data_IF_503576122207
#
_entry.id   IF_503576122207
#
_cell.length_a   1.000
_cell.length_b   1.000
_cell.length_c   1.000
_cell.angle_alpha   90.00
_cell.angle_beta   90.00
_cell.angle_gamma   90.00
#
_symmetry.space_group_name_H-M   'P 1'
#
loop_
_entity.id
_entity.type
_entity.pdbx_description
1 polymer ?
#
# COMPACT_ATOMS: atom_id res chain seq x y z
N UNK A 1 28.38 28.41 -4.50
CA UNK A 1 28.04 28.51 -6.31
C UNK A 1 26.57 27.87 -6.20
N UNK A 2 26.14 28.14 -7.50
CA UNK A 2 25.09 27.40 -7.87
C UNK A 2 25.31 26.69 -8.82
N UNK A 3 24.41 25.89 -9.56
CA UNK A 3 24.87 25.15 -10.48
C UNK A 3 23.01 24.48 -11.37
N UNK A 4 22.94 24.81 -12.70
CA UNK A 4 22.23 23.99 -13.22
C UNK A 4 22.53 22.92 -14.06
N UNK A 5 21.98 21.95 -14.32
CA UNK A 5 22.25 20.60 -15.15
C UNK A 5 20.53 20.53 -16.34
N UNK A 6 20.80 20.02 -17.04
CA UNK A 6 19.61 19.65 -18.16
C UNK A 6 20.10 18.89 -19.32
N UNK A 7 19.46 18.05 -20.19
CA UNK A 7 20.18 17.65 -21.23
C UNK A 7 20.34 18.54 -22.52
N UNK A 8 21.29 18.61 -23.68
CA UNK A 8 21.60 19.18 -24.54
C UNK A 8 20.67 19.00 -25.88
N UNK A 9 19.77 20.05 -26.11
CA UNK A 9 18.71 20.16 -27.20
C UNK A 9 19.63 20.81 -28.16
N UNK A 10 18.74 21.11 -29.21
CA UNK A 10 18.46 22.27 -30.41
C UNK A 10 19.47 23.73 -29.90
N UNK A 11 18.21 24.00 -28.57
CA UNK A 11 18.92 25.37 -28.42
C UNK A 11 19.89 25.82 -27.44
N UNK A 12 20.73 24.68 -26.65
CA UNK A 12 21.27 24.58 -25.97
C UNK A 12 22.67 24.19 -26.41
N UNK A 13 22.76 23.76 -27.42
CA UNK A 13 23.40 22.68 -28.20
C UNK A 13 24.95 24.02 -28.21
N UNK A 14 24.60 24.81 -28.68
CA UNK A 14 25.58 26.11 -29.58
C UNK A 14 25.48 27.40 -28.14
N UNK A 15 24.53 27.38 -27.66
CA UNK A 15 24.20 28.54 -26.16
C UNK A 15 26.12 28.49 -25.72
N UNK A 16 26.31 30.04 -25.35
CA UNK A 16 27.24 30.38 -24.31
C UNK A 16 27.10 30.21 -23.11
N UNK A 17 27.86 29.84 -22.08
CA UNK A 17 27.96 29.09 -20.70
C UNK A 17 27.21 30.22 -19.90
N UNK A 18 27.51 31.44 -20.32
CA UNK A 18 27.09 32.48 -19.42
C UNK A 18 25.61 32.66 -19.50
N UNK A 19 24.95 32.12 -21.17
CA UNK A 19 23.59 32.73 -21.92
C UNK A 19 22.83 31.52 -20.40
N UNK A 20 23.56 30.43 -20.74
CA UNK A 20 22.56 29.31 -19.99
C UNK A 20 22.33 29.48 -18.38
N UNK A 21 23.55 30.37 -17.62
CA UNK A 21 23.71 30.73 -16.46
C UNK A 21 22.67 31.70 -15.98
N UNK A 22 22.74 32.94 -16.75
CA UNK A 22 21.65 33.99 -16.88
C UNK A 22 20.12 33.23 -17.54
N UNK A 23 20.13 32.04 -18.11
CA UNK A 23 18.46 31.82 -17.81
C UNK A 23 18.20 31.21 -16.70
N UNK A 24 19.14 30.53 -16.45
CA UNK A 24 19.06 29.59 -14.95
C UNK A 24 18.88 30.46 -14.05
N UNK A 25 19.30 31.48 -14.30
CA UNK A 25 18.93 32.54 -12.93
C UNK A 25 17.11 32.61 -12.83
N UNK A 26 16.89 33.40 -13.88
CA UNK A 26 15.61 33.58 -14.06
C UNK A 26 14.23 32.77 -13.85
N UNK A 27 14.87 31.20 -14.81
CA UNK A 27 14.01 30.28 -14.66
C UNK A 27 13.71 28.98 -13.24
N UNK A 28 14.90 29.46 -12.78
CA UNK A 28 15.73 27.86 -11.92
C UNK A 28 15.99 28.49 -10.49
N UNK A 29 16.65 29.73 -10.45
CA UNK A 29 16.97 30.04 -9.01
C UNK A 29 16.04 31.25 -8.59
N UNK A 30 15.32 31.55 -9.09
CA UNK A 30 14.00 32.53 -9.03
C UNK A 30 12.68 31.68 -9.56
N UNK A 31 11.63 31.77 -8.47
CA UNK A 31 10.44 31.02 -9.50
C UNK A 31 9.65 31.35 -8.16
N UNK A 32 7.84 31.68 -8.50
CA UNK A 32 6.83 32.07 -8.29
C UNK A 32 6.46 30.98 -7.78
N UNK A 33 6.00 31.03 -6.17
CA UNK A 33 5.45 29.70 -5.21
C UNK A 33 3.94 30.40 -5.08
N UNK A 34 2.62 30.30 -5.25
CA UNK A 34 1.80 30.50 -4.63
C UNK A 34 1.50 32.23 -4.11
N UNK A 35 1.98 32.78 -5.41
CA UNK A 35 2.53 34.00 -5.17
C UNK A 35 3.40 34.89 -4.62
N UNK A 36 4.07 34.24 -3.93
CA UNK A 36 5.32 34.44 -3.22
C UNK A 36 6.75 34.11 -4.08
N UNK A 37 7.70 35.23 -4.49
CA UNK A 37 8.69 34.89 -4.88
C UNK A 37 10.07 34.26 -4.13
N UNK A 38 10.34 32.88 -4.64
CA UNK A 38 11.46 32.33 -4.02
C UNK A 38 13.03 32.34 -4.56
N UNK A 39 13.34 31.89 -4.34
CA UNK A 39 15.15 31.97 -4.51
C UNK A 39 15.62 30.32 -4.13
N UNK A 40 16.20 29.58 -4.93
CA UNK A 40 17.07 28.47 -4.71
C UNK A 40 18.29 28.47 -3.91
N UNK A 41 18.52 28.09 -2.74
CA UNK A 41 19.56 28.35 -1.76
C UNK A 41 20.87 27.43 -2.60
N UNK A 42 22.12 28.59 -2.20
CA UNK A 42 23.38 28.15 -2.66
C UNK A 42 24.28 26.64 -2.34
N UNK A 43 24.64 26.36 -3.34
CA UNK A 43 25.56 24.56 -2.99
C UNK A 43 26.87 25.33 -2.51
N UNK A 44 27.12 24.39 -1.26
CA UNK A 44 28.68 23.80 -0.80
C UNK A 44 29.01 23.16 -0.73
N UNK A 45 30.35 23.51 -0.95
CA UNK A 45 31.48 22.01 -0.69
C UNK A 45 31.43 21.20 -1.91
N UNK A 46 31.72 19.84 -2.19
CA UNK A 46 30.99 18.48 -3.09
C UNK A 46 29.66 18.28 -3.11
N UNK A 47 29.26 18.61 -4.17
CA UNK A 47 27.71 17.83 -4.50
C UNK A 47 28.07 16.72 -5.78
N UNK A 48 27.15 15.52 -5.01
CA UNK A 48 27.71 14.26 -5.99
C UNK A 48 26.04 14.31 -6.47
N UNK A 49 25.80 14.32 -7.71
CA UNK A 49 24.69 14.69 -8.42
C UNK A 49 24.62 13.07 -9.25
N UNK A 50 23.33 12.13 -8.65
CA UNK A 50 23.04 11.18 -9.20
C UNK A 50 21.63 10.75 -9.69
N UNK A 51 21.16 10.13 -10.04
CA UNK A 51 19.71 9.70 -10.58
C UNK A 51 18.71 9.90 -9.57
N UNK A 52 19.06 9.10 -9.02
CA UNK A 52 18.29 9.25 -7.12
C UNK A 52 17.97 10.62 -6.43
N UNK A 53 19.15 11.65 -6.73
CA UNK A 53 19.24 12.82 -5.85
C UNK A 53 19.17 13.96 -7.34
N UNK A 54 19.14 13.81 -8.38
CA UNK A 54 18.52 14.90 -9.83
C UNK A 54 17.70 14.40 -10.24
N UNK A 55 16.50 14.93 -10.16
CA UNK A 55 15.99 14.12 -11.34
C UNK A 55 16.09 14.51 -12.95
N UNK A 56 16.93 15.14 -12.96
CA UNK A 56 17.03 16.06 -14.09
C UNK A 56 17.93 15.02 -14.97
N UNK A 57 18.59 13.94 -14.21
CA UNK A 57 19.26 12.79 -14.97
C UNK A 57 18.98 11.82 -15.38
N UNK A 58 17.33 11.67 -15.62
CA UNK A 58 16.83 10.10 -15.91
C UNK A 58 16.66 9.54 -16.94
N UNK A 59 16.96 10.47 -17.95
CA UNK A 59 17.33 9.96 -19.44
C UNK A 59 18.72 9.49 -19.64
N UNK A 60 19.17 7.61 -19.97
CA UNK A 60 20.17 7.18 -20.71
C UNK A 60 20.41 7.54 -22.11
N UNK A 61 21.68 7.10 -22.17
CA UNK A 61 21.96 7.13 -23.27
C UNK A 61 22.21 9.07 -23.97
N UNK A 62 21.82 9.53 -23.16
CA UNK A 62 21.37 11.38 -23.16
C UNK A 62 23.00 12.20 -22.99
N UNK A 63 23.15 12.94 -24.02
CA UNK A 63 23.74 14.58 -23.39
C UNK A 63 23.56 15.23 -22.49
N UNK A 64 23.99 15.57 -21.63
CA UNK A 64 24.16 16.09 -20.23
C UNK A 64 24.73 17.57 -20.30
N UNK A 65 24.71 18.78 -20.13
CA UNK A 65 25.38 19.81 -19.42
C UNK A 65 25.32 19.95 -18.00
N UNK A 66 26.25 20.65 -17.42
CA UNK A 66 26.17 21.17 -16.07
C UNK A 66 26.73 22.43 -15.87
N UNK A 67 26.17 23.43 -15.87
CA UNK A 67 27.22 24.85 -15.70
C UNK A 67 26.52 25.35 -14.07
N UNK A 68 27.69 25.81 -13.71
CA UNK A 68 28.19 26.17 -12.54
C UNK A 68 28.50 27.02 -12.46
N UNK A 69 28.43 28.22 -11.49
CA UNK A 69 28.15 29.63 -11.53
C UNK A 69 28.52 30.32 -9.77
N UNK A 70 29.10 31.37 -9.57
CA UNK A 70 28.61 31.82 -8.49
C UNK A 70 27.78 33.42 -8.37
N UNK A 71 26.42 33.82 -8.05
CA UNK A 71 25.61 34.86 -8.07
C UNK A 71 25.48 35.28 -6.73
N UNK A 72 25.06 36.72 -6.96
CA UNK A 72 24.63 37.53 -5.90
C UNK A 72 23.24 37.84 -6.28
N UNK A 73 22.30 37.74 -5.05
CA UNK A 73 20.70 37.80 -5.15
C UNK A 73 20.46 39.64 -5.51
N UNK A 74 19.37 39.96 -6.18
CA UNK A 74 18.83 41.31 -6.10
C UNK A 74 17.96 41.13 -5.19
N UNK A 75 17.90 41.76 -3.83
CA UNK A 75 16.80 41.72 -3.09
C UNK A 75 15.26 42.31 -3.43
N UNK A 76 15.53 43.11 -4.64
CA UNK A 76 14.55 44.00 -4.77
C UNK A 76 13.69 43.39 -6.31
N UNK A 77 14.01 42.46 -6.56
CA UNK A 77 13.36 41.18 -7.82
C UNK A 77 12.05 41.29 -7.34
N UNK A 78 11.17 41.54 -8.30
CA UNK A 78 9.70 41.12 -8.23
C UNK A 78 9.00 41.57 -7.14
N UNK A 79 9.81 42.76 -6.33
CA UNK A 79 9.25 43.24 -5.23
C UNK A 79 8.97 44.81 -4.86
N UNK A 80 9.92 45.54 -5.47
CA UNK A 80 10.17 46.53 -5.10
C UNK A 80 9.29 47.34 -7.03
N UNK A 81 8.52 48.47 -7.31
CA UNK A 81 7.93 48.80 -8.39
C UNK A 81 9.42 49.81 -8.60
N UNK A 82 9.58 50.22 -9.45
CA UNK A 82 10.21 51.36 -10.08
C UNK A 82 9.05 52.45 -10.40
N UNK A 83 9.68 53.75 -9.93
CA UNK A 83 8.21 54.27 -9.52
C UNK A 83 8.37 55.76 -10.76
N UNK A 84 9.36 55.71 -11.98
CA UNK A 84 9.30 56.26 -13.06
C UNK A 84 8.69 55.21 -13.96
N UNK A 85 8.90 53.95 -13.77
CA UNK A 85 8.23 53.48 -14.97
C UNK A 85 6.95 52.34 -14.74
N UNK A 86 6.72 52.25 -13.31
CA UNK A 86 5.51 51.53 -12.63
C UNK A 86 5.58 50.01 -12.62
N UNK A 87 6.49 49.35 -13.64
CA UNK A 87 6.78 48.01 -13.44
C UNK A 87 7.88 47.66 -11.76
N UNK A 88 7.72 46.38 -11.86
CA UNK A 88 8.39 45.59 -11.10
C UNK A 88 9.87 45.50 -11.05
N UNK A 89 10.75 45.70 -10.59
CA UNK A 89 12.24 44.99 -10.76
C UNK A 89 12.54 43.49 -11.22
N UNK A 90 12.83 43.46 -12.93
CA UNK A 90 12.91 42.22 -13.29
C UNK A 90 14.59 42.10 -13.56
N UNK A 91 15.27 42.60 -12.57
CA UNK A 91 16.72 41.90 -12.80
C UNK A 91 16.60 40.88 -11.09
N UNK A 92 17.16 39.45 -11.76
CA UNK A 92 17.09 38.62 -10.54
C UNK A 92 18.15 38.35 -9.66
N UNK A 93 19.31 39.41 -10.23
CA UNK A 93 21.05 39.79 -9.88
C UNK A 93 21.78 39.58 -10.66
N UNK A 94 23.23 39.55 -10.33
CA UNK A 94 24.22 39.21 -11.14
C UNK A 94 25.51 38.09 -10.90
N UNK A 95 25.61 37.63 -12.12
CA UNK A 95 26.87 36.51 -11.89
C UNK A 95 28.22 37.00 -11.80
N UNK A 96 28.67 36.38 -10.82
CA UNK A 96 29.85 36.87 -10.23
C UNK A 96 30.68 36.36 -10.14
N UNK A 97 30.77 34.96 -11.18
CA UNK A 97 31.92 33.74 -11.68
C UNK A 97 31.78 33.90 -13.28
N UNK A 98 33.02 33.64 -14.07
CA UNK A 98 32.88 32.95 -15.33
C UNK A 98 32.39 31.24 -15.13
N UNK A 99 31.26 31.22 -15.80
CA UNK A 99 30.47 29.71 -15.41
C UNK A 99 31.48 28.90 -16.40
N UNK A 100 31.57 27.79 -15.16
CA UNK A 100 32.32 26.31 -15.96
C UNK A 100 30.80 25.69 -16.38
N UNK A 101 31.52 25.22 -17.34
CA UNK A 101 30.52 24.11 -18.21
C UNK A 101 31.03 23.05 -18.27
N UNK A 102 30.34 21.59 -18.02
CA UNK A 102 30.70 20.48 -18.57
C UNK A 102 29.71 19.94 -18.85
N UNK A 103 29.90 19.10 -20.47
CA UNK A 103 28.94 17.96 -20.96
C UNK A 103 29.57 16.81 -20.45
N UNK A 104 28.58 16.20 -20.61
CA UNK A 104 28.89 14.17 -20.69
C UNK A 104 27.35 13.58 -20.55
N UNK A 105 27.76 12.39 -21.13
CA UNK A 105 26.50 11.48 -21.56
C UNK A 105 26.60 10.66 -20.35
N UNK A 106 24.99 9.94 -20.06
CA UNK A 106 24.32 9.63 -19.10
C UNK A 106 24.82 7.85 -19.63
N UNK A 107 24.84 7.10 -18.94
CA UNK A 107 25.12 5.57 -19.50
C UNK A 107 24.19 4.96 -20.04
N UNK A 108 24.53 4.20 -20.86
CA UNK A 108 23.28 3.57 -21.51
C UNK A 108 22.57 2.88 -20.51
N UNK A 109 21.34 2.34 -20.96
CA UNK A 109 20.15 1.34 -20.39
C UNK A 109 20.54 0.23 -20.92
N UNK A 110 20.57 -1.04 -19.40
CA UNK A 110 20.48 -2.20 -19.44
C UNK A 110 19.80 -2.70 -20.52
N UNK A 111 20.33 -3.63 -21.27
CA UNK A 111 19.56 -4.64 -21.74
C UNK A 111 18.44 -5.62 -20.68
N UNK A 112 17.15 -5.28 -20.99
CA UNK A 112 16.04 -6.40 -20.17
C UNK A 112 16.43 -7.60 -20.31
N UNK A 113 17.26 -8.11 -21.60
CA UNK A 113 17.52 -10.04 -21.99
C UNK A 113 18.59 -10.12 -20.97
N UNK A 114 19.41 -9.12 -20.69
CA UNK A 114 21.08 -9.50 -20.16
C UNK A 114 20.69 -8.94 -18.65
N UNK A 115 19.65 -8.45 -18.31
CA UNK A 115 19.55 -8.07 -16.76
C UNK A 115 19.44 -9.37 -15.76
N UNK A 116 20.44 -9.91 -14.66
CA UNK A 116 20.07 -11.04 -13.62
C UNK A 116 19.04 -10.55 -12.73
N UNK A 117 18.22 -11.28 -12.48
CA UNK A 117 17.00 -11.07 -11.62
C UNK A 117 17.40 -12.23 -10.11
N UNK A 118 17.71 -11.78 -8.97
CA UNK A 118 17.93 -12.69 -8.15
C UNK A 118 16.55 -12.46 -6.60
N UNK A 119 16.17 -13.60 -6.44
CA UNK A 119 15.11 -13.52 -5.27
C UNK A 119 15.27 -13.73 -3.55
N UNK A 120 14.94 -13.43 -2.58
CA UNK A 120 14.75 -13.91 -1.14
C UNK A 120 13.31 -13.23 -0.80
N UNK A 121 13.12 -14.23 0.03
CA UNK A 121 12.19 -14.62 0.94
C UNK A 121 12.27 -14.59 2.41
N UNK A 122 11.80 -13.45 3.32
CA UNK A 122 12.01 -13.35 4.70
C UNK A 122 10.86 -12.73 5.69
N UNK A 123 10.60 -13.22 6.71
CA UNK A 123 9.67 -13.15 7.22
C UNK A 123 8.29 -13.51 7.09
N UNK A 124 8.66 -14.99 6.55
CA UNK A 124 7.71 -16.12 5.59
C UNK A 124 6.63 -16.18 6.99
N UNK A 125 5.50 -15.89 7.08
CA UNK A 125 4.15 -16.24 7.89
C UNK A 125 3.72 -17.44 7.50
N UNK A 126 2.35 -17.44 7.28
CA UNK A 126 1.08 -18.16 6.82
C UNK A 126 0.47 -17.49 5.69
N UNK A 127 0.26 -16.35 5.86
CA UNK A 127 -0.73 -15.45 4.81
C UNK A 127 0.49 -14.44 3.88
N UNK A 128 1.54 -14.15 4.69
CA UNK A 128 2.40 -13.19 4.30
C UNK A 128 3.89 -13.50 4.35
N UNK A 129 4.60 -12.81 3.64
CA UNK A 129 6.35 -12.41 3.39
C UNK A 129 6.76 -11.20 2.88
N UNK A 130 7.93 -10.78 3.49
CA UNK A 130 9.07 -10.20 2.35
C UNK A 130 9.45 -10.80 1.52
N UNK A 131 9.14 -10.01 -0.10
CA UNK A 131 10.13 -10.90 -0.89
C UNK A 131 10.84 -9.64 -1.77
N UNK A 132 12.17 -9.99 -1.51
CA UNK A 132 13.04 -9.09 -2.09
C UNK A 132 13.49 -9.28 -3.48
N UNK A 133 13.74 -8.26 -4.56
CA UNK A 133 14.33 -8.50 -5.34
C UNK A 133 15.66 -7.66 -5.51
N UNK A 134 16.80 -8.44 -6.28
CA UNK A 134 18.03 -8.09 -6.93
C UNK A 134 18.25 -7.70 -8.30
N UNK A 135 18.67 -6.70 -8.57
CA UNK A 135 18.77 -6.58 -9.85
C UNK A 135 20.38 -6.27 -10.23
N UNK A 136 20.72 -6.85 -11.51
CA UNK A 136 22.33 -6.89 -11.56
C UNK A 136 22.44 -5.89 -12.59
N UNK A 137 21.37 -4.90 -12.81
CA UNK A 137 21.10 -3.79 -13.84
C UNK A 137 20.24 -2.69 -13.07
N UNK A 138 20.59 -1.83 -12.28
CA UNK A 138 19.74 -0.86 -11.60
C UNK A 138 19.22 0.17 -12.47
N UNK A 139 19.48 0.13 -14.16
CA UNK A 139 18.57 0.93 -14.78
C UNK A 139 17.50 0.16 -15.85
N UNK A 140 17.50 -1.23 -15.71
CA UNK A 140 16.51 -1.71 -16.37
C UNK A 140 15.15 -1.88 -15.40
N UNK A 141 13.89 -1.33 -16.17
CA UNK A 141 12.93 -0.86 -15.25
C UNK A 141 12.20 -2.53 -15.49
N UNK A 142 11.30 -2.92 -14.36
CA UNK A 142 10.76 -3.90 -14.45
C UNK A 142 9.08 -3.68 -13.40
N UNK A 143 8.10 -5.10 -13.23
CA UNK A 143 7.09 -4.99 -12.70
C UNK A 143 7.82 -6.39 -12.09
N UNK A 144 7.29 -6.07 -10.64
CA UNK A 144 7.38 -7.65 -9.94
C UNK A 144 6.24 -8.25 -10.27
N UNK A 145 6.10 -9.43 -10.04
CA UNK A 145 5.26 -10.92 -9.75
C UNK A 145 4.97 -11.47 -8.62
N UNK A 146 3.78 -12.17 -8.54
CA UNK A 146 4.08 -13.32 -7.44
C UNK A 146 2.91 -14.23 -8.55
N UNK A 147 3.53 -15.87 -8.72
CA UNK A 147 2.35 -17.09 -8.75
C UNK A 147 1.91 -18.17 -7.72
N UNK A 148 1.49 -18.86 -8.48
CA UNK A 148 1.84 -20.30 -7.78
C UNK A 148 2.44 -21.24 -8.64
N UNK A 149 3.34 -22.06 -7.77
CA UNK A 149 4.44 -22.10 -8.23
C UNK A 149 4.01 -23.70 -9.14
N UNK A 150 3.04 -23.90 -9.18
CA UNK A 150 2.64 -25.43 -9.54
C UNK A 150 2.27 -24.98 -11.03
N UNK A 151 1.63 -24.23 -11.35
CA UNK A 151 1.00 -23.47 -12.22
C UNK A 151 1.76 -22.38 -13.05
N UNK A 152 2.77 -21.47 -12.48
CA UNK A 152 3.46 -20.73 -12.99
C UNK A 152 3.86 -21.16 -14.73
N UNK A 153 3.41 -19.80 -15.47
CA UNK A 153 3.61 -19.64 -17.15
C UNK A 153 4.58 -18.17 -17.29
N UNK A 154 6.07 -18.59 -17.88
CA UNK A 154 6.00 -16.71 -17.66
C UNK A 154 5.32 -16.08 -19.36
N UNK A 155 4.80 -16.55 -20.15
CA UNK A 155 4.64 -15.95 -21.33
C UNK A 155 2.87 -15.64 -21.09
N UNK A 156 2.34 -16.73 -19.86
CA UNK A 156 0.70 -16.15 -19.66
C UNK A 156 0.98 -14.67 -18.51
N UNK A 157 2.16 -14.50 -17.66
CA UNK A 157 2.36 -13.70 -16.77
C UNK A 157 2.59 -12.16 -17.86
N UNK A 158 3.49 -12.65 -18.75
CA UNK A 158 3.61 -11.49 -19.71
C UNK A 158 2.18 -10.84 -20.67
N UNK A 159 1.51 -11.89 -20.97
CA UNK A 159 -0.15 -11.71 -21.60
C UNK A 159 -0.65 -10.78 -20.89
N UNK A 160 -1.01 -11.15 -19.62
CA UNK A 160 -2.15 -11.15 -18.57
C UNK A 160 -1.42 -9.38 -18.47
N UNK A 161 -0.27 -9.10 -18.56
CA UNK A 161 0.15 -7.51 -17.78
C UNK A 161 0.11 -6.82 -19.01
N UNK A 162 0.44 -7.24 -20.33
CA UNK A 162 0.65 -5.88 -21.33
C UNK A 162 -0.25 -5.05 -21.44
N UNK A 163 -1.70 -5.45 -21.30
CA UNK A 163 -2.64 -4.33 -22.09
C UNK A 163 -2.77 -3.28 -20.64
N UNK A 164 -2.24 -3.96 -19.75
CA UNK A 164 -2.38 -3.03 -18.46
C UNK A 164 -1.26 -2.10 -18.64
N UNK A 165 -0.03 -2.21 -18.77
CA UNK A 165 0.92 -1.37 -19.12
C UNK A 165 1.10 -0.57 -20.22
N UNK A 166 0.16 -1.07 -21.18
CA UNK A 166 0.17 -0.13 -22.50
C UNK A 166 -0.56 0.78 -22.05
N UNK A 167 -2.03 0.85 -21.52
CA UNK A 167 -3.00 1.29 -20.97
C UNK A 167 -2.46 2.58 -20.25
N UNK A 168 -1.34 1.97 -18.94
CA UNK A 168 -1.25 3.27 -18.40
C UNK A 168 0.09 4.30 -18.75
N UNK A 169 0.81 3.94 -19.53
CA UNK A 169 1.74 4.27 -20.57
C UNK A 169 1.00 5.09 -20.94
N UNK A 170 0.11 4.80 -22.11
CA UNK A 170 -0.73 5.90 -22.86
C UNK A 170 -0.96 7.01 -22.04
N UNK A 171 -2.15 6.53 -20.99
CA UNK A 171 -2.20 7.85 -20.14
C UNK A 171 -1.56 8.78 -19.32
N UNK A 172 -0.50 7.92 -19.02
CA UNK A 172 0.64 8.56 -18.74
C UNK A 172 1.39 9.65 -20.02
N UNK A 173 1.31 9.80 -21.11
CA UNK A 173 2.27 9.72 -22.26
C UNK A 173 1.09 10.74 -22.96
N UNK A 174 -0.54 11.06 -22.81
CA UNK A 174 -0.90 11.23 -23.29
C UNK A 174 -1.28 13.23 -22.76
N UNK A 175 -1.59 14.08 -23.61
CA UNK A 175 -1.45 15.30 -22.97
C UNK A 175 -0.16 16.10 -22.69
N UNK A 176 0.86 15.44 -22.69
CA UNK A 176 2.44 15.87 -22.54
C UNK A 176 2.79 16.45 -23.41
N UNK A 177 3.37 17.50 -22.94
CA UNK A 177 4.15 18.73 -24.36
C UNK A 177 5.39 19.44 -23.39
N UNK A 178 6.64 19.04 -24.14
CA UNK A 178 6.51 17.98 -25.38
C UNK A 178 6.02 16.40 -24.72
N UNK A 179 6.45 15.34 -25.66
CA UNK A 179 6.08 14.39 -25.27
C UNK A 179 7.14 13.34 -24.39
N UNK A 180 6.41 12.53 -23.71
CA UNK A 180 7.62 11.97 -22.70
C UNK A 180 7.74 10.28 -23.36
N UNK A 181 9.53 10.42 -23.52
CA UNK A 181 9.25 8.68 -23.51
C UNK A 181 9.35 7.78 -22.69
N UNK A 182 9.36 6.69 -23.06
CA UNK A 182 9.03 5.49 -22.21
C UNK A 182 9.87 5.75 -20.86
N UNK A 183 10.57 6.08 -20.49
CA UNK A 183 11.40 6.12 -19.75
C UNK A 183 10.84 6.92 -18.69
N UNK A 184 10.60 8.19 -18.79
CA UNK A 184 10.17 9.70 -18.61
C UNK A 184 8.87 8.79 -17.50
N UNK A 185 7.86 8.26 -18.48
CA UNK A 185 7.01 8.14 -18.62
C UNK A 185 6.78 6.89 -17.24
N UNK A 186 7.71 6.00 -17.22
CA UNK A 186 8.21 4.68 -15.99
C UNK A 186 8.57 5.27 -14.44
N UNK A 187 9.35 6.37 -14.64
CA UNK A 187 9.82 7.07 -13.65
C UNK A 187 8.76 7.84 -13.32
N UNK A 188 8.00 8.30 -13.83
CA UNK A 188 6.82 9.03 -13.64
C UNK A 188 4.97 8.11 -12.90
N UNK A 189 5.39 7.22 -13.19
CA UNK A 189 4.59 5.94 -12.81
C UNK A 189 5.04 5.15 -11.20
N UNK A 190 6.29 5.25 -11.48
CA UNK A 190 6.92 4.88 -10.00
C UNK A 190 6.88 6.05 -8.93
N UNK A 191 7.08 7.24 -9.56
CA UNK A 191 6.86 8.09 -8.57
C UNK A 191 5.74 8.40 -8.28
N UNK A 192 4.46 7.99 -8.98
CA UNK A 192 2.49 7.83 -8.25
C UNK A 192 2.29 6.83 -8.08
N UNK A 193 3.27 5.59 -7.66
CA UNK A 193 3.33 4.48 -6.71
C UNK A 193 2.54 3.32 -7.77
N UNK A 194 2.63 3.16 -8.61
CA UNK A 194 2.41 2.17 -9.71
C UNK A 194 3.93 1.12 -9.28
N UNK A 195 3.38 -0.49 -9.48
CA UNK A 195 4.24 -1.43 -9.50
C UNK A 195 5.32 -1.54 -10.02
N UNK A 196 5.64 -0.33 -10.96
CA UNK A 196 6.94 -0.54 -11.65
C UNK A 196 8.16 -0.11 -10.60
N UNK A 197 9.59 -0.83 -11.03
CA UNK A 197 10.72 -0.53 -10.05
C UNK A 197 11.93 -0.42 -10.87
N UNK A 198 13.39 -0.12 -10.73
CA UNK A 198 14.27 -0.54 -11.24
C UNK A 198 15.62 -0.49 -9.86
N UNK A 199 16.11 -1.29 -10.35
CA UNK A 199 17.44 -1.67 -9.15
C UNK A 199 16.58 -2.30 -7.98
N UNK A 200 17.01 -2.68 -7.08
CA UNK A 200 16.91 -3.39 -5.78
C UNK A 200 15.58 -2.84 -5.35
N UNK A 201 14.94 -3.56 -4.88
CA UNK A 201 13.52 -3.63 -3.99
C UNK A 201 12.92 -4.96 -3.15
N UNK A 202 12.31 -4.05 -1.70
CA UNK A 202 11.69 -5.15 -1.07
C UNK A 202 9.99 -4.57 -1.03
N UNK A 203 9.15 -5.43 -1.08
CA UNK A 203 7.89 -5.52 -1.39
C UNK A 203 7.02 -6.73 -0.05
N UNK A 204 6.53 -6.34 0.44
CA UNK A 204 5.65 -6.83 1.59
C UNK A 204 4.75 -7.31 0.91
N UNK A 205 4.00 -8.35 1.24
CA UNK A 205 2.95 -9.67 0.15
C UNK A 205 2.55 -10.33 1.01
N UNK A 206 1.11 -10.00 0.99
CA UNK A 206 0.01 -10.34 1.94
C UNK A 206 -1.30 -11.09 1.23
N UNK A 207 -2.28 -11.54 2.17
CA UNK A 207 -3.23 -12.08 1.55
C UNK A 207 -2.90 -13.36 0.93
N UNK A 208 -1.69 -14.47 1.33
CA UNK A 208 -1.32 -15.81 0.49
C UNK A 208 -2.33 -16.82 1.82
N UNK A 209 -2.48 -18.04 0.76
CA UNK A 209 -2.30 -19.06 1.53
C UNK A 209 -1.63 -19.60 2.53
N UNK A 210 -1.69 -20.36 3.62
CA UNK A 210 -1.17 -21.15 4.17
C UNK A 210 -0.29 -22.79 3.26
N UNK A 211 0.69 -23.02 3.75
CA UNK A 211 1.49 -24.37 3.58
C UNK A 211 1.59 -24.48 1.51
N UNK A 212 1.58 -22.79 0.60
CA UNK A 212 1.18 -22.69 -0.50
C UNK A 212 2.57 -22.34 -0.75
N UNK A 213 2.62 -22.85 -2.46
CA UNK A 213 4.61 -22.66 -2.86
C UNK A 213 3.90 -21.38 -3.90
N UNK A 214 5.40 -20.24 -3.98
CA UNK A 214 4.58 -19.63 -4.56
C UNK A 214 6.35 -18.92 -5.45
N UNK A 215 5.68 -18.56 -6.33
CA UNK A 215 7.06 -18.55 -7.52
C UNK A 215 7.38 -16.74 -7.39
N UNK A 216 8.40 -16.29 -7.02
CA UNK A 216 8.92 -14.67 -7.39
C UNK A 216 9.14 -14.55 -8.70
N UNK A 217 8.77 -13.66 -9.82
CA UNK A 217 9.13 -13.23 -10.97
C UNK A 217 9.33 -11.94 -11.12
N UNK A 218 9.93 -11.53 -12.12
CA UNK A 218 9.79 -10.10 -12.72
C UNK A 218 9.33 -10.30 -14.36
N UNK A 219 8.42 -8.63 -14.56
CA UNK A 219 8.51 -8.69 -16.09
C UNK A 219 8.79 -7.36 -16.22
N UNK A 220 9.98 -7.73 -16.68
CA UNK A 220 11.36 -6.56 -17.37
C UNK A 220 10.69 -6.15 -18.70
N UNK A 221 11.00 -4.36 -18.59
CA UNK A 221 10.33 -3.42 -19.50
C UNK A 221 11.48 -3.10 -20.50
N UNK A 222 11.41 -2.94 -21.83
CA UNK A 222 12.08 -2.65 -22.83
C UNK A 222 11.49 -0.94 -23.24
N UNK A 223 12.47 -0.22 -22.21
CA UNK A 223 12.31 1.08 -22.47
C UNK A 223 11.94 1.87 -23.92
N UNK A 224 13.03 1.31 -25.15
CA UNK A 224 12.73 1.89 -26.47
C UNK A 224 10.99 1.34 -26.88
N UNK A 225 10.30 0.26 -26.10
CA UNK A 225 9.05 -0.32 -26.79
C UNK A 225 7.86 0.07 -26.20
N UNK A 226 8.37 1.03 -24.92
CA UNK A 226 7.29 0.36 -23.45
C UNK A 226 6.44 -0.45 -23.81
N UNK A 227 7.35 -1.72 -23.39
CA UNK A 227 6.45 -3.39 -23.42
C UNK A 227 7.58 -4.35 -22.54
N UNK A 228 6.94 -5.26 -22.17
CA UNK A 228 7.74 -6.44 -21.36
C UNK A 228 8.64 -6.90 -22.11
N UNK A 229 10.17 -7.04 -22.16
CA UNK A 229 10.66 -7.71 -23.52
C UNK A 229 10.97 -9.29 -22.77
N UNK A 230 11.35 -9.52 -21.19
CA UNK A 230 11.14 -10.88 -20.54
C UNK A 230 10.41 -10.66 -19.51
N UNK A 231 10.39 -12.09 -18.88
CA UNK A 231 9.90 -12.85 -17.81
C UNK A 231 11.22 -13.32 -16.96
N UNK A 232 11.70 -13.25 -15.95
CA UNK A 232 12.31 -13.61 -15.44
C UNK A 232 12.03 -14.18 -13.45
N UNK A 233 12.09 -15.33 -13.85
CA UNK A 233 11.66 -15.66 -11.91
C UNK A 233 12.38 -16.24 -11.33
N UNK A 234 12.28 -16.86 -10.05
CA UNK A 234 12.84 -17.12 -8.87
C UNK A 234 13.19 -18.62 -9.59
N UNK A 235 14.59 -19.03 -8.81
CA UNK A 235 15.42 -20.61 -9.02
C UNK A 235 14.41 -21.38 -8.22
N UNK A 236 13.76 -20.93 -6.86
CA UNK A 236 13.20 -21.37 -5.71
C UNK A 236 12.03 -21.08 -5.76
N UNK A 237 10.71 -22.27 -4.89
CA UNK A 237 9.50 -21.09 -4.92
C UNK A 237 9.73 -21.05 -3.34
N UNK A 238 8.75 -20.17 -3.18
CA UNK A 238 8.84 -19.29 -1.48
C UNK A 238 7.91 -20.16 -0.96
N UNK A 239 7.94 -21.03 0.03
CA UNK A 239 6.21 -22.19 0.46
C UNK A 239 5.98 -20.82 2.19
N UNK A 240 5.06 -20.69 1.96
CA UNK A 240 4.39 -20.06 2.81
C UNK A 240 3.93 -21.34 4.43
N UNK A 241 4.32 -20.47 5.61
CA UNK A 241 4.03 -21.68 6.99
C UNK A 241 2.57 -22.46 7.07
N UNK A 242 2.76 -22.99 8.03
CA UNK A 242 1.40 -23.34 8.39
C UNK A 242 0.53 -22.52 9.26
N UNK A 243 -0.70 -22.59 8.96
CA UNK A 243 -1.10 -21.89 9.89
C UNK A 243 -0.80 -21.54 11.46
N UNK A 244 -1.40 -20.85 12.50
CA UNK A 244 -1.39 -20.88 13.99
C UNK A 244 -2.42 -21.98 14.53
N UNK A 245 -2.20 -22.73 15.26
CA UNK A 245 -2.87 -24.17 15.68
C UNK A 245 -3.90 -23.91 17.17
N UNK A 246 -4.71 -22.46 16.94
CA UNK A 246 -5.33 -22.48 18.16
C UNK A 246 -6.41 -21.89 17.58
N UNK A 247 -7.45 -23.00 17.71
CA UNK A 247 -8.89 -22.80 16.48
C UNK A 247 -9.88 -22.35 17.55
N UNK A 248 -10.24 -21.14 17.80
CA UNK A 248 -11.20 -21.05 18.79
C UNK A 248 -12.85 -21.79 18.00
N UNK A 249 -13.85 -21.85 19.02
CA UNK A 249 -15.25 -22.13 18.48
C UNK A 249 -16.21 -21.52 19.39
N UNK A 250 -17.35 -20.67 18.90
CA UNK A 250 -18.13 -20.16 19.64
C UNK A 250 -19.29 -20.99 20.12
N UNK A 251 -19.89 -20.68 21.20
CA UNK A 251 -21.33 -21.34 22.00
C UNK A 251 -22.03 -20.45 21.97
N UNK A 252 -23.39 -20.45 21.40
CA UNK A 252 -24.64 -19.83 22.02
C UNK A 252 -25.23 -19.75 23.42
N UNK A 253 -24.88 -18.81 24.63
CA UNK A 253 -25.29 -18.79 25.45
C UNK A 253 -26.66 -18.35 25.59
N UNK A 254 -27.33 -17.33 24.99
CA UNK A 254 -28.73 -16.89 24.97
C UNK A 254 -28.63 -16.05 24.15
N UNK A 255 -30.40 -15.55 23.75
CA UNK A 255 -30.84 -13.70 22.77
C UNK A 255 -31.55 -14.14 23.72
N UNK A 256 -31.30 -12.63 23.98
CA UNK A 256 -32.37 -11.54 24.61
C UNK A 256 -33.00 -10.73 23.97
N UNK A 257 -34.20 -10.04 24.40
CA UNK A 257 -34.88 -9.11 23.97
C UNK A 257 -34.24 -7.84 24.47
N UNK A 258 -33.62 -7.26 23.56
CA UNK A 258 -32.71 -5.98 23.42
C UNK A 258 -33.77 -4.39 23.98
N UNK A 259 -34.73 -5.00 25.05
CA UNK A 259 -36.00 -3.56 24.83
C UNK A 259 -34.96 -2.76 26.01
N UNK A 260 -35.78 -1.49 26.44
CA UNK A 260 -34.99 -0.41 27.28
C UNK A 260 -34.44 -1.15 28.55
N UNK A 261 -34.62 -1.96 29.69
CA UNK A 261 -34.23 -2.31 30.28
C UNK A 261 -33.16 -3.32 30.21
N UNK A 262 -33.47 -4.26 28.89
CA UNK A 262 -31.66 -4.95 29.11
C UNK A 262 -31.11 -3.95 28.31
N UNK A 263 -30.62 -3.16 27.28
CA UNK A 263 -30.22 -2.37 26.94
C UNK A 263 -29.89 -1.63 28.24
N UNK A 264 -30.28 -1.29 29.48
CA UNK A 264 -29.18 -0.75 30.91
C UNK A 264 -28.58 -1.32 30.98
N UNK A 265 -28.09 -2.73 30.68
CA UNK A 265 -27.25 -3.64 30.80
C UNK A 265 -25.44 -3.21 30.88
N UNK A 266 -25.89 -2.67 29.69
CA UNK A 266 -24.56 -2.17 28.74
C UNK A 266 -24.66 -0.11 28.66
N UNK A 267 -25.85 0.32 29.24
CA UNK A 267 -25.56 1.66 29.27
C UNK A 267 -25.92 1.79 27.96
N UNK A 268 -26.33 1.32 27.21
CA UNK A 268 -27.02 1.73 25.64
C UNK A 268 -27.92 1.32 25.12
N UNK A 269 -29.04 1.53 26.07
CA UNK A 269 -30.28 1.15 25.70
C UNK A 269 -31.10 1.84 24.56
N UNK A 270 -30.64 2.97 23.81
CA UNK A 270 -30.94 3.65 22.25
C UNK A 270 -30.90 2.78 21.41
N UNK A 271 -29.40 1.90 21.35
CA UNK A 271 -28.95 1.10 20.49
C UNK A 271 -29.45 -0.68 20.33
N UNK A 272 -29.99 -0.97 21.78
CA UNK A 272 -30.59 -2.03 21.53
C UNK A 272 -31.94 -1.99 21.34
N UNK A 273 -32.89 -0.84 21.86
CA UNK A 273 -34.54 -0.73 21.48
C UNK A 273 -34.63 -1.53 20.41
N UNK A 274 -35.87 -2.83 20.47
CA UNK A 274 -36.25 -3.26 19.49
C UNK A 274 -35.79 -4.64 18.70
N UNK A 275 -34.15 -4.43 19.23
CA UNK A 275 -33.22 -5.47 18.91
C UNK A 275 -32.92 -6.80 19.37
N UNK A 276 -32.16 -7.87 18.67
CA UNK A 276 -31.84 -9.13 20.19
C UNK A 276 -31.01 -8.86 20.35
N UNK A 277 -30.43 -8.96 21.74
CA UNK A 277 -28.81 -9.32 22.02
C UNK A 277 -28.66 -10.73 22.06
N UNK A 278 -27.35 -10.95 21.58
CA UNK A 278 -26.94 -12.17 21.40
C UNK A 278 -25.51 -12.27 22.32
N UNK A 279 -26.24 -13.65 23.28
CA UNK A 279 -24.62 -13.54 24.60
C UNK A 279 -24.38 -14.65 23.66
N UNK A 280 -22.26 -14.76 23.65
CA UNK A 280 -21.61 -15.66 22.73
C UNK A 280 -20.53 -15.89 24.12
N UNK A 281 -20.34 -17.39 24.15
CA UNK A 281 -19.08 -18.10 25.36
C UNK A 281 -17.49 -18.38 23.95
N UNK A 282 -16.25 -18.05 24.01
CA UNK A 282 -15.44 -18.43 22.91
C UNK A 282 -14.70 -19.81 23.95
N UNK A 283 -14.81 -20.59 23.16
CA UNK A 283 -14.06 -21.68 23.35
C UNK A 283 -12.94 -22.11 22.59
N UNK A 284 -11.90 -23.27 23.09
CA UNK A 284 -11.00 -23.78 22.36
C UNK A 284 -9.86 -22.71 21.61
N UNK A 285 -10.09 -21.85 22.65
CA UNK A 285 -8.53 -20.80 22.63
C UNK A 285 -7.51 -21.28 23.60
N UNK A 286 -7.26 -22.68 24.46
CA UNK A 286 -5.81 -22.60 24.89
C UNK A 286 -4.60 -22.87 24.36
N UNK A 287 -3.80 -21.55 24.80
CA UNK A 287 -2.40 -21.17 24.22
C UNK A 287 -2.56 -20.78 23.64
N UNK A 288 -3.80 -19.09 23.25
CA UNK A 288 -3.86 -18.32 22.77
C UNK A 288 -3.18 -16.92 23.87
N UNK A 289 -2.42 -16.66 22.56
CA UNK A 289 -2.02 -15.26 23.53
C UNK A 289 -2.70 -14.05 22.98
N UNK A 290 -3.91 -13.61 22.68
CA UNK A 290 -4.81 -12.87 21.91
C UNK A 290 -6.20 -13.71 20.94
N UNK A 291 -6.99 -13.22 21.71
CA UNK A 291 -8.70 -13.76 21.36
C UNK A 291 -9.44 -12.56 20.66
N UNK A 292 -9.92 -12.94 19.54
CA UNK A 292 -10.68 -11.49 18.64
C UNK A 292 -12.20 -11.88 18.45
N UNK A 293 -13.16 -11.36 18.54
CA UNK A 293 -14.75 -11.50 18.28
C UNK A 293 -15.25 -11.05 17.66
N UNK A 294 -16.00 -11.08 17.06
CA UNK A 294 -16.83 -10.18 15.35
C UNK A 294 -17.96 -10.83 15.26
N UNK A 295 -19.07 -9.73 14.55
CA UNK A 295 -20.62 -9.93 14.33
C UNK A 295 -20.51 -9.53 12.90
N UNK A 296 -21.62 -10.89 11.75
CA UNK A 296 -21.54 -9.84 10.73
C UNK A 296 -23.09 -10.29 10.09
N UNK A 297 -23.69 -9.63 9.28
CA UNK A 297 -24.73 -10.20 8.46
C UNK A 297 -24.63 -11.24 7.64
N UNK A 298 -25.68 -11.77 7.23
CA UNK A 298 -26.29 -13.29 6.64
C UNK A 298 -25.20 -14.32 7.32
N UNK A 299 -25.11 -15.56 6.74
CA UNK A 299 -24.87 -17.01 6.60
C UNK A 299 -23.33 -16.76 5.88
N UNK A 300 -21.68 -16.59 7.00
CA UNK A 300 -20.75 -16.72 6.27
C UNK A 300 -19.88 -17.96 6.94
N UNK A 301 -20.92 -18.89 7.37
CA UNK A 301 -20.32 -19.79 7.77
C UNK A 301 -19.54 -21.28 6.40
N UNK A 302 -19.78 -21.11 5.14
CA UNK A 302 -19.13 -21.65 4.54
C UNK A 302 -17.51 -21.37 3.84
N UNK A 303 -16.69 -21.53 4.94
CA UNK A 303 -14.89 -21.27 4.57
C UNK A 303 -14.76 -22.13 3.83
N UNK A 304 -15.37 -22.84 2.65
CA UNK A 304 -14.89 -23.03 1.53
C UNK A 304 -15.26 -22.07 0.42
N UNK A 305 -15.93 -21.21 0.37
CA UNK A 305 -16.05 -20.12 -0.57
C UNK A 305 -15.32 -18.90 0.04
N UNK A 306 -14.56 -18.78 -1.43
CA UNK A 306 -13.51 -17.74 -1.66
C UNK A 306 -13.90 -16.52 -0.97
N UNK A 307 -15.21 -15.44 -0.91
CA UNK A 307 -15.02 -14.36 -0.10
C UNK A 307 -15.46 -14.78 1.12
N UNK A 308 -15.42 -15.80 1.52
CA UNK A 308 -15.68 -16.42 3.20
C UNK A 308 -14.41 -16.79 3.67
N UNK A 309 -13.44 -17.17 3.00
CA UNK A 309 -12.29 -18.32 3.54
C UNK A 309 -12.29 -17.39 4.68
N UNK A 310 -11.23 -17.89 5.72
CA UNK A 310 -11.04 -17.58 7.30
C UNK A 310 -9.78 -16.44 6.75
N UNK A 311 -8.69 -16.93 6.24
CA UNK A 311 -7.90 -15.06 5.66
C UNK A 311 -8.47 -13.73 5.24
N UNK A 312 -9.54 -14.58 4.14
CA UNK A 312 -10.69 -13.25 3.81
C UNK A 312 -11.32 -12.63 5.05
N UNK A 313 -11.99 -13.05 5.75
CA UNK A 313 -12.57 -12.76 7.00
C UNK A 313 -11.86 -12.14 8.06
N UNK A 314 -10.23 -12.66 8.32
CA UNK A 314 -9.83 -12.11 9.21
C UNK A 314 -8.91 -10.39 8.34
N UNK A 315 -8.85 -10.28 7.47
CA UNK A 315 -8.12 -9.28 6.93
C UNK A 315 -9.19 -8.11 6.85
N UNK A 316 -10.92 -8.60 5.93
CA UNK A 316 -11.63 -7.63 5.78
C UNK A 316 -12.23 -6.96 6.78
N UNK A 317 -12.75 -8.03 7.87
CA UNK A 317 -12.92 -7.31 8.93
C UNK A 317 -11.83 -6.48 9.94
N UNK A 318 -10.73 -6.12 9.57
CA UNK A 318 -9.64 -5.38 10.17
C UNK A 318 -10.24 -4.05 10.47
N UNK A 319 -10.39 -3.94 11.98
CA UNK A 319 -10.86 -2.67 12.61
C UNK A 319 -12.31 -3.17 13.33
N UNK A 320 -13.11 -4.14 12.99
CA UNK A 320 -13.71 -4.55 13.24
C UNK A 320 -14.15 -5.88 14.69
N UNK A 321 -12.59 -6.23 14.74
CA UNK A 321 -12.13 -7.18 15.56
C UNK A 321 -12.22 -6.56 17.07
N UNK A 322 -12.92 -7.04 18.06
CA UNK A 322 -12.88 -6.91 19.59
C UNK A 322 -11.98 -8.32 20.22
N UNK A 323 -11.30 -7.11 20.70
CA UNK A 323 -10.37 -8.00 21.62
C UNK A 323 -11.06 -8.68 23.02
N UNK A 324 -11.05 -9.99 22.91
CA UNK A 324 -12.08 -11.16 24.49
C UNK A 324 -11.11 -11.65 25.21
N UNK A 325 -11.08 -11.01 26.32
CA UNK A 325 -10.87 -11.25 27.54
C UNK A 325 -10.95 -12.85 27.42
N UNK A 326 -9.41 -13.21 27.77
CA UNK A 326 -8.88 -14.74 28.00
C UNK A 326 -9.46 -15.74 29.49
N UNK A 327 -9.79 -15.04 30.16
CA UNK A 327 -10.11 -15.69 31.14
C UNK A 327 -12.19 -15.57 31.76
N UNK A 328 -12.58 -14.35 30.62
CA UNK A 328 -13.75 -13.93 31.06
C UNK A 328 -14.37 -14.00 29.44
N UNK A 329 -14.28 -15.10 28.42
CA UNK A 329 -14.31 -15.37 27.24
C UNK A 329 -15.86 -14.61 26.58
N UNK A 330 -16.85 -13.68 27.03
CA UNK A 330 -17.76 -13.51 26.72
C UNK A 330 -18.21 -12.27 25.64
N UNK A 331 -18.67 -12.67 24.71
CA UNK A 331 -18.89 -11.62 23.58
C UNK A 331 -20.59 -11.25 23.49
N UNK A 332 -21.08 -10.14 23.42
CA UNK A 332 -22.51 -9.61 23.55
C UNK A 332 -22.95 -8.90 22.15
N UNK A 333 -23.41 -9.15 21.21
CA UNK A 333 -23.74 -8.27 19.67
C UNK A 333 -25.41 -8.13 19.67
N UNK A 334 -25.35 -7.00 19.14
CA UNK A 334 -26.86 -6.26 18.99
C UNK A 334 -27.29 -7.17 17.62
N UNK A 335 -28.10 -7.98 17.70
CA UNK A 335 -28.60 -8.42 16.19
C UNK A 335 -29.95 -7.98 15.78
N UNK A 336 -30.36 -7.99 14.38
CA UNK A 336 -32.05 -7.93 13.98
C UNK A 336 -32.41 -8.94 14.17
N UNK A 337 -34.08 -9.11 14.48
CA UNK A 337 -34.94 -10.14 14.85
C UNK A 337 -35.15 -10.81 13.25
N UNK A 338 -35.25 -12.23 13.51
CA UNK A 338 -35.89 -12.54 11.88
C UNK A 338 -34.43 -12.65 11.28
N UNK A 339 -33.53 -11.94 11.25
CA UNK A 339 -31.99 -12.43 10.24
C UNK A 339 -31.20 -13.08 10.45
N UNK A 340 -30.43 -13.72 9.45
CA UNK A 340 -29.29 -14.18 9.62
C UNK A 340 -28.22 -13.47 9.87
N UNK A 341 -27.43 -13.82 10.61
CA UNK A 341 -26.35 -13.25 11.43
C UNK A 341 -24.73 -14.10 11.80
N UNK A 342 -23.93 -13.70 11.36
CA UNK A 342 -22.45 -15.10 11.71
C UNK A 342 -21.72 -14.37 12.97
N UNK A 343 -21.45 -14.80 13.93
CA UNK A 343 -20.81 -14.45 15.29
C UNK A 343 -19.17 -15.14 14.67
N UNK A 344 -18.32 -14.52 14.73
CA UNK A 344 -16.41 -15.14 13.87
C UNK A 344 -15.94 -14.53 15.50
N UNK A 345 -14.80 -15.75 15.43
CA UNK A 345 -13.76 -15.73 16.03
C UNK A 345 -12.55 -16.38 15.76
N UNK A 346 -11.46 -14.99 15.72
CA UNK A 346 -10.00 -15.82 15.87
C UNK A 346 -9.04 -15.53 17.09
N UNK A 347 -8.18 -16.56 17.63
CA UNK A 347 -6.96 -16.12 18.31
C UNK A 347 -5.62 -16.58 17.57
N UNK A 348 -5.04 -16.06 18.15
CA UNK A 348 -3.46 -15.80 17.68
C UNK A 348 -2.63 -16.78 19.01
N UNK A 349 -1.63 -17.83 18.48
CA UNK A 349 -0.89 -18.58 18.92
C UNK A 349 0.44 -17.93 19.46
N UNK A 350 1.20 -18.42 19.70
CA UNK A 350 2.71 -18.18 20.56
C UNK A 350 3.65 -17.25 19.61
N UNK A 351 2.87 -17.76 18.28
CA UNK A 351 3.74 -16.84 17.02
C UNK A 351 3.07 -15.72 16.72
N UNK A 352 2.20 -15.65 17.00
CA UNK A 352 1.19 -14.38 16.68
C UNK A 352 0.62 -15.04 15.52
N UNK A 353 0.52 -16.29 15.02
CA UNK A 353 -0.43 -16.78 13.76
C UNK A 353 -1.43 -17.40 13.96
N UNK A 354 -2.62 -16.86 13.07
CA UNK A 354 -4.49 -17.59 13.43
C UNK A 354 -4.58 -18.22 12.77
N UNK A 355 -4.85 -19.67 13.46
CA UNK A 355 -5.23 -20.36 12.54
C UNK A 355 -7.05 -20.65 12.21
N UNK A 356 -8.00 -21.38 12.17
CA UNK A 356 -9.30 -21.54 11.49
C UNK A 356 -10.09 -20.12 12.53
N UNK A 357 -10.92 -19.54 11.55
CA UNK A 357 -12.23 -18.98 12.04
C UNK A 357 -13.32 -19.41 12.41
N UNK A 358 -13.57 -19.45 14.17
CA UNK A 358 -14.42 -20.07 14.91
C UNK A 358 -15.84 -19.23 14.23
N UNK A 359 -17.04 -19.80 13.46
CA UNK A 359 -18.13 -19.43 13.30
C UNK A 359 -19.07 -19.94 13.77
N UNK A 360 -20.57 -19.25 14.26
CA UNK A 360 -21.85 -19.26 14.84
C UNK A 360 -22.70 -18.41 13.73
N UNK A 361 -23.46 -19.16 12.98
CA UNK A 361 -24.74 -18.74 12.64
C UNK A 361 -25.73 -18.36 13.80
N UNK A 362 -26.65 -17.54 13.76
CA UNK A 362 -27.08 -17.06 14.83
C UNK A 362 -28.61 -16.41 13.81
N UNK A 363 -29.87 -16.65 13.99
CA UNK A 363 -30.72 -16.39 13.42
C UNK A 363 -31.75 -16.53 15.08
N UNK A 364 -32.23 -15.06 15.43
CA UNK A 364 -32.74 -14.46 16.42
C UNK A 364 -34.37 -14.44 16.12
N UNK A 365 -35.18 -15.92 16.43
CA UNK A 365 -36.59 -15.87 16.21
C UNK A 365 -37.37 -15.44 17.29
N UNK A 366 -36.69 -15.93 18.73
CA UNK A 366 -37.11 -15.71 19.95
C UNK A 366 -36.23 -15.69 21.02
N UNK A 367 -36.68 -14.85 21.86
CA UNK A 367 -35.69 -14.94 23.32
C UNK A 367 -35.40 -16.11 24.03
N UNK A 368 -34.04 -16.87 24.22
CA UNK A 368 -34.35 -18.14 24.92
C UNK A 368 -33.27 -17.89 26.82
N UNK A 369 -33.13 -16.69 26.59
CA UNK A 369 -32.63 -16.18 27.95
C UNK A 369 -33.19 -15.29 29.03
N UNK A 370 -33.29 -15.23 30.11
CA UNK A 370 -33.48 -14.31 30.99
C UNK A 370 -32.62 -13.22 31.23
N UNK A 371 -33.36 -12.34 31.71
CA UNK A 371 -32.33 -11.29 32.33
C UNK A 371 -31.50 -11.25 33.18
N UNK A 372 -31.71 -12.43 34.29
CA UNK A 372 -30.64 -12.10 34.93
C UNK A 372 -29.17 -13.05 34.78
N UNK A 373 -29.45 -13.51 33.36
CA UNK A 373 -28.13 -14.17 33.40
C UNK A 373 -27.46 -13.55 31.93
N UNK A 374 -28.24 -12.35 31.84
CA UNK A 374 -27.28 -11.80 30.77
C UNK A 374 -26.40 -10.52 31.86
N UNK A 375 -27.36 -10.39 32.92
CA UNK A 375 -26.87 -9.35 33.53
C UNK A 375 -25.07 -10.04 34.60
N UNK A 376 -25.12 -11.46 34.80
CA UNK A 376 -24.50 -12.23 35.47
C UNK A 376 -23.19 -12.15 34.53
N UNK A 377 -23.61 -12.66 33.20
CA UNK A 377 -22.14 -12.39 31.88
C UNK A 377 -21.76 -11.12 31.85
N UNK A 378 -22.50 -10.52 32.01
CA UNK A 378 -21.93 -8.77 31.90
C UNK A 378 -21.38 -7.86 33.12
N UNK A 379 -21.60 -8.62 33.98
CA UNK A 379 -21.08 -8.41 35.60
C UNK A 379 -19.19 -9.45 35.63
N UNK A 380 -19.33 -10.53 34.67
CA UNK A 380 -18.10 -11.07 35.02
C UNK A 380 -17.28 -10.71 33.99
N UNK A 381 -17.76 -9.77 33.16
CA UNK A 381 -16.85 -9.34 31.49
C UNK A 381 -16.04 -8.19 32.25
N UNK A 382 -17.12 -6.98 33.15
CA UNK A 382 -17.13 -6.56 33.51
C UNK A 382 -15.99 -6.35 34.70
N UNK A 383 -15.77 -7.27 35.57
CA UNK A 383 -15.00 -7.13 36.93
C UNK A 383 -13.90 -7.76 36.12
N UNK A 384 -13.78 -8.62 35.00
CA UNK A 384 -12.67 -9.20 34.66
C UNK A 384 -11.71 -7.72 33.53
N UNK A 385 -12.46 -6.91 33.35
CA UNK A 385 -11.75 -5.76 32.36
C UNK A 385 -10.82 -4.93 33.36
N UNK A 386 -9.45 -4.43 32.62
CA UNK A 386 -8.87 -3.86 33.42
C UNK A 386 -9.81 -2.09 33.42
N UNK A 387 -9.01 -1.49 35.02
CA UNK A 387 -10.09 -0.52 35.51
C UNK A 387 -10.63 0.71 34.52
N UNK A 388 -10.02 0.83 32.99
CA UNK A 388 -10.39 1.59 31.73
C UNK A 388 -11.50 1.00 31.10
N UNK A 389 -11.96 0.03 30.74
CA UNK A 389 -12.49 -0.41 29.62
C UNK A 389 -13.88 -1.10 29.99
N UNK A 390 -14.84 -0.44 29.79
CA UNK A 390 -16.36 -0.61 30.09
C UNK A 390 -16.64 -1.83 28.59
N UNK A 391 -17.47 -3.02 28.95
CA UNK A 391 -17.91 -3.79 28.29
C UNK A 391 -18.96 -2.88 27.19
N UNK A 392 -18.43 -2.91 26.04
CA UNK A 392 -19.12 -2.49 24.70
C UNK A 392 -20.08 -4.00 24.40
N UNK A 393 -21.19 -3.09 23.86
CA UNK A 393 -21.74 -4.10 23.01
C UNK A 393 -22.30 -2.98 21.22
N UNK A 394 -21.62 -4.42 20.68
CA UNK A 394 -21.50 -3.84 19.27
C UNK A 394 -22.55 -4.07 18.14
N UNK A 395 -22.48 -3.24 17.23
CA UNK A 395 -24.13 -2.83 16.14
C UNK A 395 -23.03 -3.69 15.34
N UNK A 396 -23.99 -4.55 14.39
CA UNK A 396 -23.41 -4.99 13.08
C UNK A 396 -23.91 -4.23 12.08
N UNK A 397 -22.74 -3.84 11.44
CA UNK A 397 -22.40 -3.11 10.18
C UNK A 397 -22.51 -3.73 8.88
N UNK A 398 -23.74 -3.19 8.06
CA UNK A 398 -23.28 -4.00 6.89
C UNK A 398 -21.78 -4.55 5.93
N UNK A 399 -21.58 -5.16 5.56
CA UNK A 399 -20.37 -5.95 4.79
C UNK A 399 -20.53 -6.07 3.58
N UNK A 400 -19.90 -5.27 2.42
CA UNK A 400 -19.72 -5.35 0.94
C UNK A 400 -18.46 -5.86 0.57
N UNK A 401 -18.73 -7.15 0.72
CA UNK A 401 -17.01 -7.78 0.11
C UNK A 401 -16.51 -6.87 -1.16
N UNK A 402 -15.05 -6.65 -1.06
CA UNK A 402 -13.93 -6.21 -2.25
C UNK A 402 -12.91 -6.63 -2.00
N UNK A 403 -12.75 -7.60 -3.53
CA UNK A 403 -11.19 -8.36 -2.88
C UNK A 403 -10.38 -7.35 -3.46
N UNK A 404 -9.20 -7.12 -2.45
CA UNK A 404 -7.71 -6.23 -3.21
C UNK A 404 -7.10 -7.30 -2.13
N UNK A 405 -5.76 -7.81 -3.46
CA UNK A 405 -4.50 -8.11 -2.46
C UNK A 405 -3.50 -7.02 -3.14
N UNK A 406 -2.80 -6.67 -1.80
CA UNK A 406 -2.04 -5.67 -1.95
C UNK A 406 -0.16 -5.52 -1.91
N UNK A 407 0.33 -4.54 -2.73
CA UNK A 407 1.94 -4.47 -2.91
C UNK A 407 1.66 -3.03 -2.22
N UNK A 408 2.82 -3.33 -0.70
CA UNK A 408 3.33 -1.89 -0.19
C UNK A 408 4.73 -2.22 -0.59
N UNK A 409 5.59 -0.87 -1.00
CA UNK A 409 7.02 -0.70 -0.48
C UNK A 409 7.06 -1.04 0.94
N UNK A 410 8.20 -1.46 1.52
CA UNK A 410 8.71 -1.34 3.02
C UNK A 410 8.65 0.19 3.83
N UNK A 411 7.21 0.08 4.55
CA UNK A 411 7.07 1.10 5.30
C UNK A 411 7.74 0.58 6.89
N UNK A 412 8.69 1.43 7.85
CA UNK A 412 9.17 0.79 8.48
C UNK A 412 7.66 0.59 9.46
N UNK A 413 7.45 -0.54 9.88
CA UNK A 413 6.27 -0.94 10.88
C UNK A 413 6.71 -0.92 12.19
N UNK A 414 5.57 0.14 13.09
CA UNK A 414 5.96 0.39 14.82
C UNK A 414 6.16 -0.83 15.28
N UNK A 415 6.69 -1.32 15.97
CA UNK A 415 7.16 -2.17 16.86
C UNK A 415 5.65 -3.47 17.27
N UNK A 416 4.37 -3.60 17.05
CA UNK A 416 3.45 -4.10 16.85
C UNK A 416 3.17 -4.75 15.68
N UNK A 417 3.38 -6.14 15.73
CA UNK A 417 3.17 -7.14 14.12
C UNK A 417 1.93 -7.25 13.90
N UNK A 418 0.52 -6.80 14.24
CA UNK A 418 -0.83 -6.59 14.24
C UNK A 418 -1.73 -5.39 13.36
N UNK A 419 -0.45 -4.54 12.61
CA UNK A 419 -1.13 -3.52 11.79
C UNK A 419 -0.94 -4.00 9.99
N UNK A 420 -1.51 -4.56 9.48
CA UNK A 420 -1.51 -4.86 8.01
C UNK A 420 -1.85 -3.72 7.29
N UNK A 421 -1.43 -2.81 7.17
CA UNK A 421 -2.02 -1.79 6.49
C UNK A 421 -2.31 -2.41 4.67
N UNK A 422 -3.46 -1.93 4.57
CA UNK A 422 -4.16 -2.15 3.36
C UNK A 422 -3.73 -0.80 2.33
N UNK A 423 -2.99 -1.27 1.44
CA UNK A 423 -2.41 -0.24 0.51
C UNK A 423 -2.79 -1.32 -0.74
N UNK A 424 -3.02 -0.28 -1.61
CA UNK A 424 -3.82 -0.48 -3.07
C UNK A 424 -2.97 -1.48 -3.77
N UNK A 425 -3.19 -2.81 -4.66
CA UNK A 425 -3.06 -3.16 -5.77
C UNK A 425 -1.90 -4.29 -5.84
N UNK A 426 -1.89 -5.23 -5.95
CA UNK A 426 -1.54 -6.59 -5.75
C UNK A 426 -1.61 -7.11 -7.83
N UNK A 427 -0.75 -7.69 -8.09
CA UNK A 427 -1.15 -8.54 -9.00
C UNK A 427 -0.68 -9.88 -8.76
N UNK A 428 -1.64 -10.48 -8.42
CA UNK A 428 -1.91 -12.10 -8.03
C UNK A 428 -2.45 -12.75 -10.13
N UNK A 429 -1.47 -13.44 -9.87
CA UNK A 429 -1.73 -14.13 -11.18
C UNK A 429 -1.80 -15.60 -11.21
N UNK A 430 -3.24 -15.70 -10.65
CA UNK A 430 -3.94 -16.86 -10.51
C UNK A 430 -5.43 -17.00 -10.92
N UNK A 431 -5.90 -15.69 -11.20
CA UNK A 431 -7.14 -15.68 -11.74
C UNK A 431 -7.72 -14.64 -12.61
N UNK A 432 -7.17 -14.54 -14.07
CA UNK A 432 -7.48 -13.42 -15.20
C UNK A 432 -8.71 -12.83 -14.87
N UNK A 433 -9.89 -13.63 -14.51
CA UNK A 433 -11.21 -13.04 -14.77
C UNK A 433 -11.72 -12.12 -13.31
N UNK A 434 -10.71 -12.81 -12.01
CA UNK A 434 -11.51 -11.56 -11.18
C UNK A 434 -11.16 -10.12 -11.19
N UNK A 435 -8.97 -10.15 -11.45
CA UNK A 435 -8.58 -9.38 -11.63
C UNK A 435 -9.22 -8.22 -12.43
N UNK A 436 -9.94 -8.83 -13.90
CA UNK A 436 -10.44 -7.38 -15.23
C UNK A 436 -11.89 -7.37 -14.42
N UNK A 437 -12.47 -7.72 -13.38
CA UNK A 437 -13.78 -7.12 -13.04
C UNK A 437 -13.36 -6.19 -11.92
N UNK A 438 -12.48 -6.88 -11.16
CA UNK A 438 -12.40 -5.66 -9.50
C UNK A 438 -12.18 -4.28 -10.65
N UNK A 439 -11.04 -4.07 -11.92
CA UNK A 439 -10.66 -3.26 -12.30
C UNK A 439 -11.51 -2.38 -12.89
N UNK A 440 -12.84 -2.71 -13.34
CA UNK A 440 -13.73 -2.10 -14.12
C UNK A 440 -15.07 -1.49 -13.32
N UNK A 441 -14.31 -1.26 -11.91
CA UNK A 441 -15.45 -0.58 -10.51
C UNK A 441 -14.77 0.82 -10.36
N UNK A 442 -13.46 1.04 -10.64
CA UNK A 442 -12.80 2.42 -10.25
C UNK A 442 -12.88 3.30 -11.35
N UNK A 443 -13.57 3.53 -11.77
CA UNK A 443 -13.72 4.64 -12.92
C UNK A 443 -15.08 5.67 -12.90
#
# INVERSE_FOLDING_TARGET
>A
YYYYINYIDTKTKDAKPIDIANNAVTEYIYYWDNNTLAHREPSKGVVDLTGENCAELNIAETEYYVVVFSYELNPTYGTVINEETGEYDTNPGTITSAPVYVSFMTAKHGDPHEAEFTFSASEVGPYDFYMEVKSSDPTVFYQPGLAYASNFDPQAAIAASADQLALVMQMCMEGQSPCLTYQEALDKLKQQGYPYRNGDAKFYIANLYPETSYIGYVLAIDIKTGKFACCVSGDAAITTTAMGTVSPTIELLGIYDGNEENGKVFGKSDITAGRAIVAVEHKGFEGATALYGSFTEGDVTDATNPKFSDQYIISEFMGYWDNVNLTVPYNFYVAEWNYEQTALAYALDSNDYEAKVGRLLVNPVNKTGEIAELEAYVEAVNAAAPKASKSMVYSVESFEPTMECVWSEEVELPESKVVRQVGELPTFVGDIEALTAARSLRF
#
